data_IF_855540861839
#
_entry.id   IF_855540861839
#
_cell.length_a   1.000
_cell.length_b   1.000
_cell.length_c   1.000
_cell.angle_alpha   90.00
_cell.angle_beta   90.00
_cell.angle_gamma   90.00
#
_symmetry.space_group_name_H-M   'P 1'
#
loop_
_entity.id
_entity.type
_entity.pdbx_description
1 polymer ?
#
# COMPACT_ATOMS: atom_id res chain seq x y z
N UNK A 1 17.53 -3.91 15.79
CA UNK A 1 18.13 -3.33 15.65
C UNK A 1 18.47 -1.99 15.02
N UNK A 2 16.93 -1.36 14.63
CA UNK A 2 15.89 -0.57 13.13
C UNK A 2 15.68 0.33 13.79
N UNK A 3 16.42 1.50 13.83
CA UNK A 3 16.49 2.94 13.74
C UNK A 3 16.69 3.55 13.15
N UNK A 4 16.51 4.63 12.38
CA UNK A 4 17.07 5.33 11.78
C UNK A 4 17.28 5.02 10.11
N UNK A 5 16.77 5.42 9.26
CA UNK A 5 17.02 6.38 8.13
C UNK A 5 15.67 7.40 7.89
N UNK A 6 16.28 8.47 8.18
CA UNK A 6 16.05 9.80 7.48
C UNK A 6 16.26 11.34 7.80
N UNK A 7 18.03 11.23 8.02
CA UNK A 7 18.16 12.72 8.06
C UNK A 7 19.22 13.09 7.54
N UNK A 8 19.08 14.07 7.16
CA UNK A 8 20.08 15.47 6.25
C UNK A 8 20.99 15.19 4.58
N UNK A 9 20.31 15.84 4.17
CA UNK A 9 21.45 16.78 3.36
C UNK A 9 20.94 18.14 2.98
N UNK A 10 21.48 18.95 3.55
CA UNK A 10 21.55 20.35 4.01
C UNK A 10 22.19 21.16 3.32
N UNK A 11 22.62 21.69 2.11
CA UNK A 11 23.18 23.26 2.28
C UNK A 11 23.75 23.32 0.91
N UNK A 12 23.02 24.70 0.25
CA UNK A 12 23.41 25.70 0.16
C UNK A 12 23.00 26.53 -1.10
N UNK A 13 22.20 27.73 -0.55
CA UNK A 13 21.81 29.04 -0.73
C UNK A 13 21.88 29.35 -2.49
N UNK A 14 21.07 29.87 -3.09
CA UNK A 14 20.39 30.88 -3.21
C UNK A 14 19.22 31.42 -3.09
N UNK A 15 19.25 32.98 -2.96
CA UNK A 15 18.43 33.62 -2.43
C UNK A 15 17.87 34.14 -3.59
N UNK A 16 16.49 33.62 -4.51
CA UNK A 16 16.26 34.83 -5.25
C UNK A 16 14.52 34.86 -4.62
N UNK A 17 14.23 36.10 -3.86
CA UNK A 17 12.98 36.78 -3.59
C UNK A 17 12.11 36.79 -4.75
N UNK A 18 11.25 35.98 -5.21
CA UNK A 18 10.16 36.30 -5.70
C UNK A 18 9.01 35.52 -4.61
N UNK A 19 8.26 36.93 -3.96
CA UNK A 19 7.12 36.68 -3.32
C UNK A 19 6.22 35.66 -4.36
N UNK A 20 5.47 34.78 -4.01
CA UNK A 20 4.42 34.14 -4.08
C UNK A 20 3.28 34.69 -3.89
N UNK A 21 2.71 35.37 -4.48
CA UNK A 21 1.55 36.55 -4.60
C UNK A 21 0.52 35.35 -3.94
N UNK A 22 0.06 35.22 -2.29
CA UNK A 22 -1.26 34.82 -2.42
C UNK A 22 -2.09 33.71 -2.33
N UNK A 23 -1.54 32.52 -2.19
CA UNK A 23 -2.12 31.33 -1.57
C UNK A 23 -1.46 31.29 -0.06
N UNK A 24 -2.60 31.24 0.52
CA UNK A 24 -2.78 30.81 2.31
C UNK A 24 -3.95 30.32 2.45
N UNK A 25 -3.78 29.32 3.57
CA UNK A 25 -5.00 28.70 4.32
C UNK A 25 -6.11 29.97 4.46
N UNK A 26 -7.85 28.90 4.05
CA UNK A 26 -8.58 29.77 4.34
C UNK A 26 -8.91 30.61 5.83
N UNK A 27 -9.89 31.55 6.52
CA UNK A 27 -9.99 31.59 7.57
C UNK A 27 -10.30 30.76 8.54
N UNK A 28 -9.46 30.36 9.40
CA UNK A 28 -9.80 29.00 10.41
C UNK A 28 -11.28 29.17 10.64
N UNK A 29 -11.80 30.82 11.10
CA UNK A 29 -13.82 30.27 11.99
C UNK A 29 -14.23 29.69 10.92
N UNK A 30 -13.70 30.24 9.19
CA UNK A 30 -14.95 29.80 8.22
C UNK A 30 -14.72 28.16 8.10
N UNK A 31 -13.42 27.69 8.20
CA UNK A 31 -13.37 26.14 8.03
C UNK A 31 -13.75 24.93 9.49
N UNK A 32 -13.90 25.95 10.49
CA UNK A 32 -14.14 24.90 11.32
C UNK A 32 -14.79 24.20 11.71
N UNK A 33 -15.20 22.92 12.30
CA UNK A 33 -13.80 22.11 13.21
C UNK A 33 -12.07 21.67 12.56
N UNK A 34 -12.40 21.53 10.59
CA UNK A 34 -11.51 21.37 9.93
C UNK A 34 -10.29 22.45 10.09
N UNK A 35 -9.19 22.06 10.18
CA UNK A 35 -7.93 22.59 10.11
C UNK A 35 -7.36 22.79 8.73
N UNK A 36 -6.31 23.67 8.67
CA UNK A 36 -5.33 24.15 7.30
C UNK A 36 -3.88 24.31 7.47
N UNK A 37 -3.01 23.32 7.07
CA UNK A 37 -1.82 23.75 7.46
C UNK A 37 -1.35 23.75 5.69
N UNK A 38 -0.34 25.08 5.90
CA UNK A 38 0.19 26.00 4.82
C UNK A 38 1.83 25.70 4.93
N UNK A 39 2.25 24.69 4.13
CA UNK A 39 4.12 24.76 3.91
C UNK A 39 4.44 25.77 3.56
N UNK A 40 5.62 26.53 3.94
CA UNK A 40 6.03 27.18 3.44
C UNK A 40 7.43 27.19 2.59
N UNK A 41 8.04 25.87 2.57
CA UNK A 41 8.97 24.95 1.91
C UNK A 41 8.58 24.51 0.57
N UNK A 42 7.61 23.68 0.28
CA UNK A 42 7.55 23.54 -1.14
C UNK A 42 5.54 23.84 -1.52
N UNK A 43 5.31 24.92 -0.11
CA UNK A 43 3.98 25.69 -0.79
C UNK A 43 2.54 25.35 -0.67
N UNK A 44 2.46 23.62 -0.29
CA UNK A 44 1.14 23.11 -0.21
C UNK A 44 0.66 23.30 0.84
N UNK A 45 -0.90 22.96 0.76
CA UNK A 45 -1.88 23.27 1.64
C UNK A 45 -2.49 21.96 1.92
N UNK A 46 -2.95 21.27 3.50
CA UNK A 46 -3.90 20.19 4.01
C UNK A 46 -4.54 20.76 4.38
N UNK A 47 -5.73 20.25 4.30
CA UNK A 47 -7.26 20.21 4.95
C UNK A 47 -6.79 18.68 5.83
N UNK A 48 -7.08 19.07 7.63
CA UNK A 48 -7.57 18.08 8.63
C UNK A 48 -8.54 18.06 9.11
N UNK A 49 -9.60 17.30 8.96
CA UNK A 49 -10.93 17.55 9.51
C UNK A 49 -11.03 16.33 10.47
N UNK A 50 -10.15 16.01 11.06
CA UNK A 50 -10.25 15.02 12.37
C UNK A 50 -11.36 15.09 13.14
N UNK A 51 -11.49 16.75 13.18
CA UNK A 51 -12.40 16.64 14.25
C UNK A 51 -13.76 17.11 14.15
N UNK A 52 -14.00 16.81 12.41
CA UNK A 52 -15.36 17.05 12.03
C UNK A 52 -16.07 15.92 11.98
N UNK A 53 -17.39 16.04 11.73
CA UNK A 53 -18.60 15.43 11.21
C UNK A 53 -18.87 15.32 9.61
N UNK A 54 -18.87 14.50 9.25
CA UNK A 54 -19.25 14.29 7.49
C UNK A 54 -20.71 15.56 7.22
N UNK A 55 -21.38 16.30 7.74
CA UNK A 55 -21.76 17.37 7.05
C UNK A 55 -20.86 18.66 7.43
N UNK A 56 -19.51 18.79 8.45
CA UNK A 56 -18.90 19.82 8.20
C UNK A 56 -18.09 19.61 7.47
N UNK A 57 -17.30 18.78 6.83
CA UNK A 57 -16.61 18.76 6.13
C UNK A 57 -17.64 19.11 4.66
N UNK A 58 -18.52 18.37 4.46
CA UNK A 58 -19.22 19.00 3.64
C UNK A 58 -19.53 20.43 3.27
N UNK A 59 -19.76 21.23 4.12
CA UNK A 59 -19.75 22.77 4.50
C UNK A 59 -18.60 23.32 4.76
N UNK A 60 -17.26 22.71 5.02
CA UNK A 60 -16.06 23.19 4.87
C UNK A 60 -15.71 23.28 3.72
N UNK A 61 -15.95 22.08 2.67
CA UNK A 61 -15.51 22.00 1.26
C UNK A 61 -16.32 22.97 0.55
N UNK A 62 -17.45 22.73 0.61
CA UNK A 62 -18.59 23.73 -0.38
C UNK A 62 -19.50 24.68 -0.06
N UNK A 63 -19.21 25.22 0.71
CA UNK A 63 -19.12 26.87 1.09
C UNK A 63 -18.01 27.94 1.03
N UNK A 64 -16.90 27.13 1.84
CA UNK A 64 -15.74 27.95 1.40
C UNK A 64 -15.17 27.99 0.09
N UNK A 65 -13.94 28.77 -0.42
CA UNK A 65 -13.60 28.98 -1.76
C UNK A 65 -11.80 28.08 -1.04
N UNK A 66 -11.68 26.58 -1.59
CA UNK A 66 -10.84 26.08 -1.45
C UNK A 66 -10.37 26.32 -2.73
N UNK A 67 -8.49 26.23 -2.91
CA UNK A 67 -7.54 26.38 -3.79
C UNK A 67 -7.24 25.26 -4.76
N UNK A 68 -6.92 25.16 -5.85
CA UNK A 68 -6.66 24.05 -6.64
C UNK A 68 -5.39 23.27 -6.28
N UNK A 69 -4.74 23.83 -5.82
CA UNK A 69 -3.57 23.19 -4.98
C UNK A 69 -3.85 22.65 -3.97
N UNK A 70 -4.95 22.06 -3.02
CA UNK A 70 -5.40 21.23 -2.12
C UNK A 70 -4.31 19.87 -2.13
N UNK A 71 -3.27 19.56 -1.41
CA UNK A 71 -2.71 18.53 -1.97
C UNK A 71 -3.20 17.43 -0.80
N UNK A 72 -3.72 17.58 0.53
CA UNK A 72 -3.86 16.71 1.03
C UNK A 72 -5.49 17.12 1.56
N UNK A 73 -6.17 16.02 1.80
CA UNK A 73 -7.40 15.78 2.54
C UNK A 73 -7.03 14.58 3.68
N UNK A 74 -6.82 15.06 5.28
CA UNK A 74 -6.87 14.00 5.96
C UNK A 74 -8.43 13.82 7.04
N UNK A 75 -8.48 12.88 7.68
CA UNK A 75 -9.51 12.49 8.94
C UNK A 75 -8.33 11.36 8.96
N UNK A 76 -8.33 11.81 10.97
CA UNK A 76 -7.72 11.20 12.14
C UNK A 76 -8.47 10.83 13.10
N UNK A 77 -8.21 9.82 13.67
CA UNK A 77 -8.99 9.30 15.11
C UNK A 77 -10.63 10.12 15.31
N UNK A 78 -11.27 9.30 14.51
CA UNK A 78 -12.68 10.12 14.25
C UNK A 78 -13.71 9.33 14.34
N UNK A 79 -14.60 9.43 15.04
CA UNK A 79 -15.81 8.63 15.07
C UNK A 79 -16.97 9.33 15.20
N UNK A 80 -17.17 10.48 14.11
CA UNK A 80 -18.51 11.43 14.12
C UNK A 80 -18.08 10.87 12.52
N UNK A 81 -17.66 10.64 11.55
CA UNK A 81 -17.51 10.31 10.16
C UNK A 81 -17.72 8.76 10.16
N UNK A 82 -19.08 8.83 9.44
CA UNK A 82 -19.64 7.30 9.13
C UNK A 82 -19.73 7.19 7.33
N UNK A 83 -19.78 8.07 6.60
CA UNK A 83 -19.52 8.04 5.20
C UNK A 83 -18.78 9.31 4.87
N UNK A 84 -18.42 8.96 3.83
CA UNK A 84 -18.35 9.73 2.58
C UNK A 84 -19.37 10.03 1.48
N UNK A 85 -19.93 10.90 1.53
CA UNK A 85 -20.65 10.80 0.19
C UNK A 85 -20.54 12.02 -1.17
N UNK A 86 -20.81 11.52 -2.03
CA UNK A 86 -21.21 11.86 -3.58
C UNK A 86 -20.90 14.01 -2.96
N UNK A 87 -19.96 14.22 -3.62
CA UNK A 87 -19.94 15.84 -3.27
C UNK A 87 -19.43 16.11 -1.99
N UNK A 88 -18.90 15.33 -0.84
CA UNK A 88 -18.24 15.74 0.70
C UNK A 88 -16.95 16.71 0.61
N UNK A 89 -16.10 16.23 -0.57
CA UNK A 89 -15.15 16.94 -1.01
C UNK A 89 -15.18 18.29 -1.89
N UNK A 90 -16.44 18.67 -2.38
CA UNK A 90 -17.04 19.52 -3.41
C UNK A 90 -16.08 19.17 -4.84
N UNK A 91 -15.72 20.28 -5.38
CA UNK A 91 -15.12 20.90 -6.42
C UNK A 91 -13.44 20.72 -6.29
N UNK A 92 -12.99 20.13 -5.30
CA UNK A 92 -11.33 20.29 -5.09
C UNK A 92 -11.12 19.04 -5.60
N UNK A 93 -9.57 19.11 -6.16
CA UNK A 93 -8.66 18.73 -6.64
C UNK A 93 -7.45 17.89 -5.64
N UNK A 94 -7.39 16.76 -5.00
CA UNK A 94 -6.27 16.43 -4.35
C UNK A 94 -5.50 15.83 -4.93
N UNK A 95 -4.73 15.80 -4.20
CA UNK A 95 -2.75 14.80 -4.71
C UNK A 95 -3.00 13.28 -3.40
N UNK A 96 -3.47 14.01 -2.60
CA UNK A 96 -3.21 12.65 -1.21
C UNK A 96 -4.73 12.68 -0.32
N UNK A 97 -5.32 11.45 0.24
CA UNK A 97 -6.18 11.11 1.15
C UNK A 97 -5.36 10.08 2.35
N UNK A 98 -6.01 10.81 3.29
CA UNK A 98 -5.41 10.01 3.76
C UNK A 98 -6.19 9.76 5.57
N UNK A 99 -6.79 8.55 5.60
CA UNK A 99 -7.89 8.21 6.41
C UNK A 99 -7.05 7.27 7.20
N UNK A 100 -7.43 7.41 8.70
CA UNK A 100 -6.71 6.95 9.77
C UNK A 100 -7.52 6.55 11.10
N UNK A 101 -7.68 5.58 11.30
CA UNK A 101 -8.73 5.25 12.53
C UNK A 101 -9.33 6.10 12.61
N UNK A 102 -10.51 6.02 11.58
CA UNK A 102 -11.90 6.49 11.66
C UNK A 102 -12.95 5.36 11.78
N UNK A 103 -12.96 4.69 12.96
CA UNK A 103 -13.31 3.93 13.37
C UNK A 103 -15.04 3.52 12.92
N UNK A 104 -15.97 4.55 12.52
CA UNK A 104 -16.95 4.51 12.34
C UNK A 104 -17.41 4.71 10.68
N UNK A 105 -16.48 4.79 9.69
CA UNK A 105 -16.60 4.96 8.44
C UNK A 105 -17.08 3.62 8.11
N UNK A 106 -18.04 3.51 7.08
CA UNK A 106 -18.45 2.52 6.38
C UNK A 106 -18.36 2.82 5.18
N UNK A 107 -18.62 3.57 4.32
CA UNK A 107 -18.82 3.63 3.32
C UNK A 107 -18.12 5.14 2.48
N UNK A 108 -17.69 5.00 1.80
CA UNK A 108 -16.94 5.80 0.68
C UNK A 108 -17.35 6.11 -1.15
N UNK A 109 -18.06 7.82 -1.22
CA UNK A 109 -18.76 7.02 -2.41
C UNK A 109 -17.70 7.60 -3.70
N UNK A 110 -17.24 6.69 -4.52
CA UNK A 110 -16.91 6.51 -5.68
C UNK A 110 -16.06 8.08 -5.96
N UNK A 111 -17.15 9.39 -6.28
CA UNK A 111 -16.79 10.87 -6.65
C UNK A 111 -15.45 11.18 -5.60
N UNK A 112 -15.56 10.68 -4.42
CA UNK A 112 -14.95 10.99 -3.61
C UNK A 112 -13.05 11.20 -3.83
N UNK A 113 -12.72 9.47 -4.73
CA UNK A 113 -11.68 9.66 -5.22
C UNK A 113 -11.49 9.61 -6.76
N UNK A 114 -12.71 9.70 -7.59
CA UNK A 114 -12.33 9.98 -8.87
C UNK A 114 -12.31 11.60 -9.48
N UNK A 115 -12.86 12.58 -8.57
CA UNK A 115 -12.91 14.19 -8.66
C UNK A 115 -11.34 14.16 -8.56
N UNK A 116 -10.29 13.58 -7.77
CA UNK A 116 -8.61 13.70 -8.00
C UNK A 116 -8.48 12.53 -9.14
N UNK A 117 -8.95 12.27 -9.99
CA UNK A 117 -8.50 10.93 -10.75
C UNK A 117 -7.02 11.65 -11.88
N UNK A 118 -6.88 12.99 -12.03
CA UNK A 118 -5.77 13.39 -12.54
C UNK A 118 -4.65 13.70 -12.00
N UNK A 119 -4.73 13.62 -10.64
CA UNK A 119 -3.74 14.21 -9.50
C UNK A 119 -3.54 13.51 -8.18
N UNK A 120 -4.51 12.72 -8.22
CA UNK A 120 -4.64 11.54 -6.59
C UNK A 120 -2.95 10.63 -6.91
N UNK A 121 -2.49 10.62 -6.17
CA UNK A 121 -0.77 10.11 -5.93
C UNK A 121 -1.02 9.06 -4.76
N UNK A 122 -1.38 9.86 -3.94
CA UNK A 122 -1.81 8.01 -2.97
C UNK A 122 -2.91 8.87 -2.05
N UNK A 123 -3.28 7.25 -1.42
CA UNK A 123 -4.92 6.81 -0.64
C UNK A 123 -3.95 6.26 0.26
N UNK A 124 -4.12 6.27 1.65
CA UNK A 124 -3.77 5.61 2.74
C UNK A 124 -5.25 5.60 3.61
N UNK A 125 -5.86 4.22 3.73
CA UNK A 125 -6.75 4.18 4.64
C UNK A 125 -6.29 2.95 5.27
N UNK A 126 -5.88 3.52 7.00
CA UNK A 126 -5.65 2.54 7.86
C UNK A 126 -6.23 2.63 9.15
N UNK A 127 -6.97 1.47 9.49
CA UNK A 127 -7.55 0.89 10.69
C UNK A 127 -8.85 1.63 10.80
N UNK A 128 -9.64 1.30 9.30
CA UNK A 128 -10.86 1.96 8.98
C UNK A 128 -11.53 0.98 8.55
N UNK A 129 -12.95 0.37 9.14
CA UNK A 129 -14.03 -0.59 8.67
C UNK A 129 -14.90 -0.54 7.75
N UNK A 130 -14.22 0.39 6.24
CA UNK A 130 -15.02 0.46 4.88
C UNK A 130 -15.21 -0.94 4.50
N UNK A 131 -16.49 -1.02 4.45
CA UNK A 131 -17.42 -2.17 3.98
C UNK A 131 -17.31 -1.74 2.44
N UNK A 132 -17.41 -0.89 1.80
CA UNK A 132 -17.88 0.01 0.54
C UNK A 132 -16.95 0.82 0.07
N UNK A 133 -15.71 0.00 -0.22
CA UNK A 133 -14.61 1.05 -0.49
C UNK A 133 -15.39 1.05 -1.79
N UNK A 134 -14.92 2.34 -3.16
CA UNK A 134 -14.50 2.45 -4.31
C UNK A 134 -14.19 1.89 -5.22
N UNK A 135 -13.85 0.29 -5.22
CA UNK A 135 -12.46 -0.42 -5.95
C UNK A 135 -12.85 -0.16 -7.37
N UNK A 136 -14.08 -0.32 -7.95
CA UNK A 136 -14.26 -0.08 -9.63
C UNK A 136 -14.05 1.13 -9.89
N UNK A 137 -13.64 2.24 -9.31
CA UNK A 137 -12.85 3.33 -10.08
C UNK A 137 -11.50 3.31 -9.64
N UNK A 138 -11.01 2.82 -8.99
CA UNK A 138 -9.36 2.88 -9.27
C UNK A 138 -8.76 2.43 -10.89
N UNK A 139 -9.68 1.98 -11.54
CA UNK A 139 -9.15 1.65 -12.74
C UNK A 139 -8.32 3.09 -13.19
N UNK A 140 -9.21 4.22 -12.88
CA UNK A 140 -8.89 5.75 -13.76
C UNK A 140 -8.32 6.18 -13.28
N UNK A 141 -7.57 5.99 -12.22
CA UNK A 141 -6.45 6.81 -11.06
C UNK A 141 -4.93 6.30 -11.53
N UNK A 142 -4.60 6.67 -13.11
CA UNK A 142 -3.25 6.95 -13.59
C UNK A 142 -2.30 7.14 -13.06
N UNK A 143 -2.76 8.50 -12.32
CA UNK A 143 -1.11 9.07 -11.57
C UNK A 143 -0.97 8.62 -9.76
N UNK A 144 -1.98 7.25 -9.66
CA UNK A 144 -1.35 6.77 -8.30
C UNK A 144 -0.33 6.04 -7.95
N UNK A 145 0.56 6.62 -7.19
CA UNK A 145 1.68 6.02 -7.31
C UNK A 145 2.11 5.17 -5.40
N UNK A 146 0.89 5.66 -4.69
CA UNK A 146 0.97 4.39 -3.23
C UNK A 146 -0.60 4.46 -2.86
N UNK A 147 -0.91 3.30 -2.88
CA UNK A 147 -1.18 3.06 -2.38
C UNK A 147 -1.80 1.96 -1.31
N UNK A 148 -2.05 2.38 0.13
CA UNK A 148 -2.01 1.59 1.30
C UNK A 148 -3.51 1.62 2.14
N UNK A 149 -3.58 -0.01 2.03
CA UNK A 149 -5.18 -0.15 2.82
C UNK A 149 -4.76 -0.79 3.97
N UNK A 150 -3.69 -0.74 4.62
CA UNK A 150 -3.14 -1.43 6.16
C UNK A 150 -4.48 -1.51 7.49
N UNK A 151 -3.91 -2.65 8.18
CA UNK A 151 -4.71 -2.44 9.56
C UNK A 151 -5.71 -3.43 9.59
N UNK A 152 -5.66 -3.72 10.73
CA UNK A 152 -6.94 -4.59 11.31
C UNK A 152 -8.34 -4.22 11.59
N UNK A 153 -8.87 -3.13 11.79
CA UNK A 153 -9.93 -2.38 10.84
C UNK A 153 -10.82 -2.36 9.32
N UNK A 154 -9.57 -3.15 8.84
CA UNK A 154 -10.14 -2.66 7.24
C UNK A 154 -10.12 -4.76 6.83
N UNK A 155 -11.46 -4.99 6.74
CA UNK A 155 -12.41 -6.80 6.73
C UNK A 155 -12.17 -6.42 4.84
N UNK A 156 -10.70 -6.60 4.55
CA UNK A 156 -10.72 -7.00 3.01
C UNK A 156 -10.46 -8.42 3.09
N UNK A 157 -11.74 -9.33 3.23
CA UNK A 157 -11.59 -10.64 2.82
C UNK A 157 -11.25 -10.97 1.47
N UNK A 158 -11.08 -10.80 0.16
CA UNK A 158 -11.06 -10.37 -0.88
C UNK A 158 -10.46 -9.69 -1.80
N UNK A 159 -9.47 -9.37 -2.49
CA UNK A 159 -8.67 -8.45 -3.31
C UNK A 159 -9.92 -8.23 -4.88
N UNK A 160 -10.67 -7.41 -5.31
CA UNK A 160 -11.23 -7.48 -6.20
C UNK A 160 -10.51 -7.58 -7.27
N UNK A 161 -10.99 -8.64 -8.08
CA UNK A 161 -10.35 -8.92 -9.58
C UNK A 161 -9.80 -7.91 -10.10
N UNK A 162 -8.75 -7.36 -11.13
CA UNK A 162 -8.57 -6.35 -11.45
C UNK A 162 -8.39 -5.32 -10.88
N UNK A 163 -7.98 -4.92 -9.74
CA UNK A 163 -7.60 -4.02 -8.97
C UNK A 163 -6.64 -2.94 -9.51
N UNK A 164 -5.63 -3.82 -9.77
CA UNK A 164 -4.28 -3.42 -10.53
C UNK A 164 -4.82 -2.86 -12.25
N UNK A 165 -5.71 -2.91 -12.49
CA UNK A 165 -6.20 -2.77 -14.23
C UNK A 165 -5.82 -0.32 -14.34
N UNK A 166 -4.89 -0.71 -15.02
CA UNK A 166 -5.15 1.00 -15.26
C UNK A 166 -4.03 2.08 -14.00
N UNK A 167 -3.76 1.02 -13.33
CA UNK A 167 -2.26 1.78 -12.21
C UNK A 167 -1.23 2.08 -13.06
N UNK A 168 -1.34 2.32 -13.94
CA UNK A 168 0.43 2.06 -14.84
C UNK A 168 1.51 2.93 -14.16
N UNK A 169 1.28 3.92 -13.01
CA UNK A 169 2.19 4.37 -12.66
C UNK A 169 2.05 3.98 -10.91
N UNK A 170 1.95 2.71 -10.24
CA UNK A 170 1.46 2.64 -8.87
C UNK A 170 2.99 2.09 -8.42
N UNK A 171 3.78 2.31 -7.14
CA UNK A 171 5.07 2.11 -6.96
C UNK A 171 4.61 1.07 -5.90
N UNK A 172 4.09 1.26 -4.49
CA UNK A 172 4.07 1.03 -3.19
C UNK A 172 2.19 0.71 -3.26
N UNK A 173 2.38 -0.72 -2.70
CA UNK A 173 0.50 -1.54 -2.57
C UNK A 173 1.41 -2.12 -1.13
N UNK A 174 0.51 -1.30 -0.61
CA UNK A 174 0.83 -1.91 1.63
C UNK A 174 -0.97 -2.60 1.65
N UNK A 175 -1.59 -3.91 1.88
CA UNK A 175 -2.43 -4.19 2.61
C UNK A 175 -1.91 -5.72 3.62
N UNK A 176 -0.91 -4.92 4.72
CA UNK A 176 -1.09 -6.06 5.47
C UNK A 176 -1.62 -5.92 7.19
N UNK A 177 -1.94 -7.08 7.79
CA UNK A 177 -3.38 -6.89 8.30
C UNK A 177 -4.73 -6.98 7.58
N UNK A 178 -4.78 -6.72 6.61
CA UNK A 178 -5.82 -6.49 5.72
C UNK A 178 -6.94 -7.95 6.28
N UNK A 179 -6.81 -9.33 6.87
CA UNK A 179 -7.47 -10.24 6.70
C UNK A 179 -8.12 -10.93 5.56
N UNK A 180 -6.85 -10.93 4.43
CA UNK A 180 -7.39 -11.98 2.64
C UNK A 180 -7.24 -13.13 3.47
N UNK A 181 -7.23 -13.40 4.25
CA UNK A 181 -7.31 -14.91 4.11
C UNK A 181 -6.97 -16.04 4.24
N UNK A 182 -7.02 -17.29 4.28
CA UNK A 182 -5.99 -18.14 4.26
C UNK A 182 -5.35 -18.77 3.01
N UNK A 183 -6.10 -18.00 1.64
CA UNK A 183 -5.84 -18.58 0.41
C UNK A 183 -5.67 -17.18 -0.46
N UNK A 184 -4.82 -16.65 -1.00
CA UNK A 184 -4.83 -15.62 -1.92
C UNK A 184 -4.75 -16.40 -3.54
N UNK A 185 -6.01 -16.16 -3.59
CA UNK A 185 -6.43 -16.77 -5.49
C UNK A 185 -5.31 -16.55 -6.84
N UNK A 186 -5.62 -17.15 -7.86
CA UNK A 186 -4.85 -17.05 -9.07
C UNK A 186 -6.00 -15.41 -9.18
N UNK A 187 -5.17 -14.81 -9.99
CA UNK A 187 -5.78 -13.57 -10.71
C UNK A 187 -5.37 -12.55 -9.23
N UNK A 188 -5.40 -12.30 -8.01
CA UNK A 188 -5.27 -11.53 -7.25
C UNK A 188 -4.87 -10.29 -7.13
N UNK A 189 -3.65 -10.59 -7.71
CA UNK A 189 -2.51 -9.87 -7.55
C UNK A 189 -1.75 -9.23 -9.13
N UNK A 190 -2.64 -9.12 -10.10
CA UNK A 190 -1.94 -8.66 -11.48
C UNK A 190 -1.68 -7.63 -12.11
N UNK A 191 -0.16 -6.79 -11.71
CA UNK A 191 0.40 -5.31 -11.77
C UNK A 191 0.70 -5.25 -13.09
N UNK A 192 0.60 -3.95 -13.13
CA UNK A 192 0.90 -3.33 -15.11
C UNK A 192 1.77 -2.58 -14.65
N UNK A 193 2.31 -1.59 -13.66
CA UNK A 193 3.16 -0.67 -13.72
C UNK A 193 4.48 -1.38 -13.68
N UNK A 194 5.34 -0.88 -14.35
CA UNK A 194 6.53 -0.99 -14.36
C UNK A 194 7.87 -0.49 -13.12
N UNK A 195 6.78 0.04 -12.59
CA UNK A 195 7.65 1.09 -11.42
C UNK A 195 7.17 0.69 -9.79
N UNK A 196 6.36 -0.90 -10.10
CA UNK A 196 6.66 -1.08 -8.78
C UNK A 196 7.33 -1.47 -7.71
N UNK A 197 7.44 -1.09 -6.70
CA UNK A 197 9.30 -1.70 -5.94
C UNK A 197 9.02 -2.09 -4.15
N UNK A 198 7.55 -2.18 -3.98
CA UNK A 198 7.09 -2.86 -2.96
C UNK A 198 5.40 -3.18 -3.22
N UNK A 199 5.45 -4.45 -2.74
CA UNK A 199 4.36 -5.30 -1.91
C UNK A 199 3.87 -5.73 -0.57
N UNK A 200 3.20 -5.54 0.09
CA UNK A 200 3.01 -5.37 1.42
C UNK A 200 1.51 -6.04 1.93
N UNK A 201 2.08 -7.80 2.26
CA UNK A 201 1.03 -8.49 2.66
C UNK A 201 1.27 -9.74 4.08
N UNK A 202 2.28 -8.57 4.73
CA UNK A 202 2.63 -9.37 5.96
C UNK A 202 1.14 -9.36 6.56
N UNK A 203 1.30 -10.40 7.73
CA UNK A 203 -0.03 -10.61 8.80
C UNK A 203 -1.00 -10.68 8.31
N UNK A 204 -1.40 -11.33 7.55
CA UNK A 204 -2.74 -11.66 6.42
C UNK A 204 -3.39 -12.75 7.06
N UNK A 205 -2.50 -13.65 7.50
CA UNK A 205 -2.78 -15.25 8.03
C UNK A 205 -2.88 -15.89 6.94
N UNK A 206 -2.25 -15.38 5.51
CA UNK A 206 -2.23 -16.43 4.40
C UNK A 206 -1.27 -17.99 4.42
N UNK A 207 -2.32 -18.92 4.13
CA UNK A 207 -1.71 -19.93 4.02
C UNK A 207 -1.12 -20.92 2.92
N UNK A 208 -1.62 -20.05 1.78
CA UNK A 208 -1.56 -20.81 0.35
C UNK A 208 -1.26 -19.21 -0.52
N UNK A 209 -0.30 -19.92 -1.26
CA UNK A 209 -0.57 -18.84 -2.41
C UNK A 209 -0.74 -19.36 -3.88
N UNK A 210 -1.92 -19.08 -4.33
CA UNK A 210 -1.93 -19.97 -5.78
C UNK A 210 -1.20 -19.54 -6.74
N UNK A 211 -1.05 -20.65 -7.95
CA UNK A 211 0.13 -20.32 -8.81
C UNK A 211 -0.51 -19.28 -9.91
N UNK A 212 0.03 -18.55 -10.12
CA UNK A 212 -0.56 -16.91 -10.83
C UNK A 212 -1.59 -16.40 -9.75
N UNK A 213 -0.94 -16.22 -8.55
CA UNK A 213 -1.79 -15.03 -7.69
C UNK A 213 -1.01 -13.88 -7.71
N UNK A 214 0.32 -13.83 -8.08
CA UNK A 214 1.04 -12.31 -8.15
C UNK A 214 1.64 -12.95 -9.38
N UNK A 215 1.29 -11.48 -10.56
CA UNK A 215 2.25 -11.59 -11.44
C UNK A 215 2.63 -10.19 -12.12
N UNK A 216 3.22 -9.76 -12.91
CA UNK A 216 3.76 -8.48 -13.24
C UNK A 216 4.28 -7.54 -12.27
N UNK A 217 4.99 -8.23 -11.21
CA UNK A 217 5.99 -8.12 -10.52
C UNK A 217 6.83 -6.61 -11.92
N UNK A 218 7.53 -5.88 -11.39
CA UNK A 218 9.36 -5.58 -11.56
C UNK A 218 9.83 -6.26 -11.20
N UNK A 219 11.53 -6.56 -12.07
CA UNK A 219 12.43 -7.16 -11.22
C UNK A 219 13.15 -6.67 -10.36
N UNK A 220 12.75 -5.32 -9.74
CA UNK A 220 13.64 -4.79 -8.99
C UNK A 220 12.01 -4.41 -7.36
N UNK A 221 10.93 -5.57 -7.43
CA UNK A 221 9.87 -5.41 -6.36
C UNK A 221 10.24 -6.01 -5.32
N UNK A 222 10.24 -5.17 -4.52
CA UNK A 222 10.18 -6.39 -2.68
C UNK A 222 8.73 -6.70 -2.32
N UNK A 223 8.75 -8.04 -2.20
CA UNK A 223 7.42 -8.80 -2.08
C UNK A 223 7.75 -9.04 -0.33
N UNK A 224 7.24 -8.19 0.94
CA UNK A 224 6.66 -8.75 1.37
C UNK A 224 5.79 -9.95 2.14
N UNK A 225 6.02 -10.80 2.41
CA UNK A 225 4.38 -12.03 2.88
C UNK A 225 5.47 -12.24 4.41
N UNK A 226 5.77 -11.53 5.01
CA UNK A 226 5.99 -11.51 6.71
C UNK A 226 4.71 -12.02 7.69
N UNK A 227 5.46 -12.78 8.56
CA UNK A 227 4.43 -13.31 9.77
C UNK A 227 2.99 -13.33 8.81
N UNK A 228 3.13 -14.30 7.59
CA UNK A 228 1.93 -15.29 7.45
C UNK A 228 2.11 -16.72 8.01
N UNK A 229 0.96 -17.41 7.43
CA UNK A 229 0.80 -19.06 7.88
C UNK A 229 1.45 -20.21 6.41
N UNK A 230 2.06 -19.29 5.69
CA UNK A 230 2.75 -20.22 4.54
C UNK A 230 3.62 -21.15 5.26
N UNK A 231 3.35 -22.34 4.88
CA UNK A 231 3.90 -23.85 5.05
C UNK A 231 4.91 -24.31 4.21
N UNK A 232 4.61 -23.86 2.46
CA UNK A 232 5.55 -24.78 1.80
C UNK A 232 5.36 -23.41 0.49
N UNK A 233 6.57 -23.53 0.22
CA UNK A 233 7.22 -22.77 -1.08
C UNK A 233 6.79 -23.16 -2.47
N UNK A 234 5.67 -24.10 -2.51
CA UNK A 234 5.81 -24.45 -3.99
C UNK A 234 6.15 -23.55 -5.20
N UNK A 235 6.57 -25.09 -6.14
CA UNK A 235 7.67 -24.76 -7.51
C UNK A 235 6.76 -23.31 -8.42
N UNK A 236 5.53 -24.24 -8.74
CA UNK A 236 4.82 -23.74 -9.94
C UNK A 236 4.32 -22.29 -9.48
N UNK A 237 4.02 -21.81 -8.02
CA UNK A 237 3.91 -20.44 -7.78
C UNK A 237 4.85 -19.47 -7.37
N UNK A 238 6.01 -20.47 -6.82
CA UNK A 238 7.20 -19.29 -6.35
C UNK A 238 8.03 -19.10 -7.22
N UNK A 239 8.58 -19.81 -8.54
CA UNK A 239 9.11 -20.54 -9.67
C UNK A 239 9.42 -18.48 -10.35
N UNK A 240 7.93 -18.52 -11.36
CA UNK A 240 7.60 -17.52 -11.45
C UNK A 240 7.74 -16.40 -11.08
N UNK A 241 7.78 -16.17 -9.76
CA UNK A 241 8.05 -14.72 -8.97
C UNK A 241 9.26 -14.93 -9.10
N UNK A 242 10.23 -15.50 -8.68
CA UNK A 242 11.61 -15.46 -8.28
C UNK A 242 12.67 -15.46 -9.69
N UNK A 243 12.01 -16.05 -10.92
CA UNK A 243 12.83 -15.80 -12.01
C UNK A 243 12.45 -14.24 -12.48
N UNK A 244 11.59 -13.54 -12.63
CA UNK A 244 11.51 -12.07 -12.50
C UNK A 244 12.54 -11.55 -11.73
N UNK A 245 11.62 -11.93 -9.89
CA UNK A 245 12.87 -11.08 -9.23
C UNK A 245 14.82 -11.29 -9.19
N UNK A 246 15.44 -12.15 -9.82
CA UNK A 246 16.35 -12.62 -9.52
C UNK A 246 17.13 -11.69 -10.81
N UNK A 247 16.41 -11.06 -11.75
CA UNK A 247 17.37 -10.07 -12.88
C UNK A 247 16.94 -8.99 -12.21
N UNK A 248 17.20 -8.33 -11.55
CA UNK A 248 16.98 -7.17 -10.54
C UNK A 248 17.74 -7.41 -9.23
N UNK A 249 16.98 -6.22 -8.32
CA UNK A 249 17.48 -6.55 -6.89
C UNK A 249 16.00 -6.74 -6.26
N UNK A 250 15.18 -7.30 -6.51
CA UNK A 250 14.28 -7.52 -5.87
C UNK A 250 14.38 -8.71 -5.11
N UNK A 251 13.56 -8.97 -3.95
CA UNK A 251 13.45 -10.16 -2.98
C UNK A 251 12.00 -10.43 -2.86
N UNK A 252 11.87 -11.27 -2.13
CA UNK A 252 11.08 -11.70 -0.73
C UNK A 252 11.23 -11.89 0.37
N UNK A 253 10.51 -11.29 1.36
CA UNK A 253 11.31 -11.60 2.71
C UNK A 253 9.25 -12.63 3.26
N UNK A 254 9.95 -13.47 4.13
CA UNK A 254 9.89 -14.75 4.51
C UNK A 254 9.26 -15.16 5.97
N UNK A 255 9.91 -14.05 6.93
CA UNK A 255 9.92 -14.14 8.14
C UNK A 255 8.81 -14.40 8.81
N UNK A 256 8.67 -15.05 9.85
CA UNK A 256 7.48 -15.51 10.40
C UNK A 256 6.62 -16.85 9.75
N UNK A 257 7.06 -17.02 8.96
CA UNK A 257 6.32 -18.35 8.33
C UNK A 257 6.70 -19.65 8.76
N UNK A 258 5.57 -20.96 8.55
CA UNK A 258 6.42 -21.82 9.74
C UNK A 258 6.79 -23.28 8.36
N UNK A 259 7.90 -22.35 7.30
CA UNK A 259 7.77 -23.02 6.32
C UNK A 259 8.68 -24.49 6.38
N UNK A 260 8.04 -25.45 5.56
CA UNK A 260 8.72 -26.62 5.58
C UNK A 260 9.96 -26.87 4.81
N UNK A 261 11.07 -27.31 5.39
CA UNK A 261 12.04 -27.36 4.35
C UNK A 261 12.16 -29.24 4.40
N UNK A 262 12.09 -29.96 3.97
CA UNK A 262 11.41 -31.14 3.62
C UNK A 262 11.87 -31.10 1.45
N UNK A 263 11.93 -32.14 1.32
CA UNK A 263 12.37 -32.45 -0.45
C UNK A 263 11.09 -31.51 -1.13
N UNK A 264 10.26 -30.91 -0.61
CA UNK A 264 9.24 -29.73 -1.51
C UNK A 264 10.07 -28.50 -2.28
N UNK A 265 11.09 -28.54 -0.89
CA UNK A 265 12.12 -27.24 -1.26
C UNK A 265 12.88 -27.78 -2.03
N UNK A 266 13.04 -28.42 -2.33
CA UNK A 266 14.96 -29.53 -3.54
C UNK A 266 14.81 -27.83 -4.48
N UNK A 267 14.02 -27.63 -5.18
CA UNK A 267 14.22 -27.01 -6.14
C UNK A 267 14.54 -25.85 -6.03
N UNK A 268 14.26 -24.91 -5.04
CA UNK A 268 14.88 -23.79 -4.21
C UNK A 268 16.43 -23.86 -3.82
N UNK A 269 16.04 -25.06 -2.62
CA UNK A 269 17.80 -25.02 -2.05
C UNK A 269 18.84 -25.23 -3.38
N UNK A 270 18.50 -25.94 -4.38
CA UNK A 270 19.53 -26.68 -5.24
C UNK A 270 20.11 -25.66 -6.24
N UNK A 271 18.79 -24.24 -6.11
CA UNK A 271 19.21 -23.10 -7.10
C UNK A 271 19.51 -21.70 -6.08
N UNK A 272 20.64 -21.71 -6.11
CA UNK A 272 21.34 -20.36 -4.99
C UNK A 272 20.94 -19.02 -5.51
N UNK A 273 20.65 -19.21 -7.07
CA UNK A 273 20.10 -17.72 -7.78
C UNK A 273 18.81 -17.37 -7.02
N UNK A 274 18.10 -18.63 -6.96
CA UNK A 274 16.39 -18.31 -6.36
C UNK A 274 16.57 -18.27 -4.94
N UNK A 275 17.41 -18.88 -4.07
CA UNK A 275 17.37 -18.95 -2.68
C UNK A 275 18.19 -17.56 -2.30
N UNK A 276 18.85 -17.01 -2.67
CA UNK A 276 19.49 -15.63 -2.86
C UNK A 276 18.78 -14.25 -3.27
N UNK A 277 17.43 -14.80 -3.71
CA UNK A 277 16.25 -13.85 -3.78
C UNK A 277 14.84 -13.87 -2.63
N UNK A 278 15.78 -14.65 -1.55
CA UNK A 278 14.65 -14.77 -0.23
C UNK A 278 15.29 -14.44 0.63
N UNK A 279 14.56 -13.81 1.53
CA UNK A 279 15.12 -13.15 2.80
C UNK A 279 14.47 -13.17 4.12
N UNK A 280 15.32 -13.27 5.42
CA UNK A 280 14.28 -13.82 6.64
C UNK A 280 14.00 -15.26 6.38
N UNK A 281 14.03 -16.50 5.20
CA UNK A 281 13.76 -17.66 5.33
C UNK A 281 14.35 -18.46 6.85
N UNK A 282 13.52 -19.15 7.29
CA UNK A 282 13.55 -20.08 8.24
C UNK A 282 12.98 -21.53 8.37
N UNK A 283 13.09 -22.15 8.74
CA UNK A 283 12.70 -23.88 8.24
C UNK A 283 11.34 -23.78 9.74
N UNK A 284 10.42 -24.58 9.98
CA UNK A 284 9.78 -24.75 10.65
C UNK A 284 10.59 -25.35 12.60
N UNK A 285 11.42 -25.79 11.73
CA UNK A 285 12.53 -26.19 12.88
C UNK A 285 13.57 -25.31 13.36
N UNK A 286 13.31 -24.34 12.86
CA UNK A 286 14.21 -23.07 13.66
C UNK A 286 15.25 -22.62 12.33
N UNK A 287 15.59 -23.83 11.54
CA UNK A 287 17.13 -23.67 10.39
C UNK A 287 16.80 -22.44 9.52
N UNK A 288 17.76 -21.51 9.25
CA UNK A 288 17.36 -20.47 8.63
C UNK A 288 18.31 -21.22 7.36
N UNK A 289 17.47 -20.56 6.06
CA UNK A 289 17.83 -20.92 4.63
C UNK A 289 19.46 -20.95 4.28
N UNK A 290 20.04 -20.31 4.91
CA UNK A 290 21.83 -19.97 4.50
C UNK A 290 21.94 -20.99 4.68
N UNK A 291 21.96 -21.78 5.96
CA UNK A 291 22.09 -22.89 7.04
C UNK A 291 21.79 -24.27 6.31
N UNK A 292 20.94 -24.32 5.34
CA UNK A 292 20.67 -25.90 4.61
C UNK A 292 21.61 -26.47 3.61
N UNK A 293 21.95 -27.60 3.61
CA UNK A 293 22.90 -28.52 3.58
C UNK A 293 22.51 -28.72 1.73
N UNK A 294 22.72 -28.14 0.58
CA UNK A 294 22.31 -28.95 -0.48
C UNK A 294 22.56 -29.99 -0.67
N UNK A 295 23.19 -30.96 -0.51
CA UNK A 295 23.46 -31.99 -0.56
C UNK A 295 22.79 -32.95 -0.05
N UNK A 296 21.63 -32.87 0.92
CA UNK A 296 20.77 -33.34 1.50
C UNK A 296 19.49 -33.52 1.14
N UNK A 297 19.60 -32.44 -0.05
CA UNK A 297 18.17 -32.26 -0.96
C UNK A 297 18.46 -32.75 -2.35
N UNK A 298 19.75 -33.49 -2.72
CA UNK A 298 19.89 -34.19 -4.00
C UNK A 298 19.24 -35.57 -3.99
N UNK A 299 18.97 -36.00 -3.43
CA UNK A 299 18.19 -37.33 -3.70
C UNK A 299 16.78 -37.14 -3.58
N UNK A 300 16.23 -35.99 -3.52
CA UNK A 300 14.77 -35.53 -3.62
C UNK A 300 14.27 -35.28 -5.22
N UNK A 301 15.80 -35.52 -6.25
CA UNK A 301 14.62 -35.31 -7.33
C UNK A 301 14.43 -36.56 -8.21
N UNK A 302 14.48 -37.59 -7.45
CA UNK A 302 14.32 -39.03 -7.50
C UNK A 302 13.09 -39.81 -7.34
N UNK A 303 12.14 -38.87 -6.39
CA UNK A 303 10.36 -39.20 -6.41
C UNK A 303 9.62 -38.53 -6.55
#
# INVERSE_FOLDING_TARGET
MLSFILLTLSCFLVAFTSGISGQSCPNPEDISPCTCDFSEFDGTISADCSSASTSEIFSTFNEVAWFPELRQFSVQINEKVTELPEGVLGDVSIQHILLESVWNLSTIHPEVVLQSKDRLQQIQVHDVPVEDFPWEVLSQLTSLLFFDFTGSGNPISELPPGLFEGLENLVIFLCSECDLGPTLPSGSLEFQSQNFQYVGLSSNGITMVEPGAITGLAADTVLDLENNLISELAEETFRPILEVLSRGTGFIFIYGNPIQCDCSMAWLVLNQEFLGSILGGVCEDGTAFENLDPSTFLECAIM
#
